data_IF_832335901187
#
_entry.id   IF_832335901187
#
_cell.length_a   1.000
_cell.length_b   1.000
_cell.length_c   1.000
_cell.angle_alpha   90.00
_cell.angle_beta   90.00
_cell.angle_gamma   90.00
#
_symmetry.space_group_name_H-M   'P 1'
#
loop_
_entity.id
_entity.type
_entity.pdbx_description
1 polymer ?
#
# COMPACT_ATOMS: atom_id res chain seq x y z
N UNK A 1 -50.62 -53.42 13.50
CA UNK A 1 -50.20 -52.49 13.41
C UNK A 1 -50.21 -51.70 15.09
N UNK A 2 -48.18 -51.84 14.71
CA UNK A 2 -47.93 -51.35 15.87
C UNK A 2 -46.81 -50.33 15.47
N UNK A 3 -45.95 -49.27 15.96
CA UNK A 3 -46.18 -48.92 17.34
C UNK A 3 -45.22 -47.32 17.68
N UNK A 4 -45.39 -46.89 18.56
CA UNK A 4 -44.44 -45.91 18.75
C UNK A 4 -43.03 -45.01 18.45
N UNK A 5 -43.86 -43.46 18.92
CA UNK A 5 -42.76 -42.46 19.05
C UNK A 5 -41.65 -42.92 19.44
N UNK A 6 -40.50 -41.76 19.40
CA UNK A 6 -38.96 -41.72 19.78
C UNK A 6 -38.30 -40.03 19.21
N UNK A 7 -37.97 -39.42 20.47
CA UNK A 7 -37.30 -38.30 20.25
C UNK A 7 -35.46 -39.06 19.45
N UNK A 8 -35.03 -38.43 19.08
CA UNK A 8 -33.51 -37.70 19.27
C UNK A 8 -33.09 -36.57 18.89
N UNK A 9 -32.62 -36.06 19.81
CA UNK A 9 -31.73 -34.71 20.13
C UNK A 9 -30.42 -35.30 19.64
N UNK A 10 -29.85 -34.43 18.72
CA UNK A 10 -27.94 -35.00 18.60
C UNK A 10 -27.40 -33.53 18.36
N UNK A 11 -26.92 -32.82 19.82
CA UNK A 11 -26.20 -31.56 19.78
C UNK A 11 -25.10 -32.01 18.78
N UNK A 12 -24.48 -31.21 17.81
CA UNK A 12 -23.10 -31.25 17.10
C UNK A 12 -22.70 -30.34 17.27
N UNK A 13 -21.32 -29.81 17.48
CA UNK A 13 -20.40 -29.07 17.00
C UNK A 13 -20.30 -27.67 17.43
N UNK A 14 -19.99 -26.96 18.24
CA UNK A 14 -19.74 -25.67 18.25
C UNK A 14 -17.66 -25.64 17.61
N UNK A 15 -18.57 -25.33 15.90
CA UNK A 15 -16.64 -24.93 15.60
C UNK A 15 -15.87 -23.59 15.97
N UNK A 16 -15.21 -23.77 16.82
CA UNK A 16 -13.95 -23.11 17.26
C UNK A 16 -13.45 -22.85 16.11
N UNK A 17 -14.15 -21.09 15.29
CA UNK A 17 -13.46 -20.50 14.43
C UNK A 17 -12.21 -20.01 15.10
N UNK A 18 -11.12 -20.04 15.81
CA UNK A 18 -10.16 -19.44 15.79
C UNK A 18 -9.33 -19.12 14.66
N UNK A 19 -9.65 -17.63 14.16
CA UNK A 19 -9.08 -17.11 12.79
C UNK A 19 -7.90 -16.89 13.29
N UNK A 20 -7.07 -17.13 12.75
CA UNK A 20 -5.37 -17.25 12.61
C UNK A 20 -5.59 -15.92 12.67
N UNK A 21 -4.93 -15.08 13.39
CA UNK A 21 -4.29 -14.04 13.39
C UNK A 21 -2.97 -13.43 12.79
N UNK A 22 -3.05 -13.61 11.22
CA UNK A 22 -1.73 -13.54 10.84
C UNK A 22 -1.58 -12.22 10.79
N UNK A 23 -0.50 -12.64 11.81
CA UNK A 23 1.33 -11.49 12.12
C UNK A 23 1.18 -11.25 11.06
N UNK A 24 1.02 -10.06 10.98
CA UNK A 24 1.71 -9.06 8.98
C UNK A 24 2.50 -8.61 10.31
N UNK A 25 3.75 -9.54 9.20
CA UNK A 25 5.35 -8.79 9.60
C UNK A 25 5.45 -7.30 9.14
N UNK A 26 5.21 -6.12 9.78
CA UNK A 26 5.32 -5.30 9.33
C UNK A 26 6.50 -5.58 8.54
N UNK A 27 6.67 -4.91 7.48
CA UNK A 27 7.92 -4.83 6.63
C UNK A 27 8.28 -3.89 6.92
N UNK A 28 9.29 -3.45 7.92
CA UNK A 28 10.23 -2.42 8.16
C UNK A 28 11.05 -1.78 7.25
N UNK A 29 10.51 -0.42 6.32
CA UNK A 29 10.73 0.21 5.62
C UNK A 29 12.58 0.68 5.68
N UNK A 30 13.18 -0.17 5.53
CA UNK A 30 14.93 -0.03 5.45
C UNK A 30 15.31 1.44 5.06
N UNK A 31 14.34 2.19 3.96
CA UNK A 31 14.61 3.18 3.70
C UNK A 31 13.92 4.37 3.79
N UNK A 32 14.00 5.61 4.47
CA UNK A 32 13.86 6.89 4.88
C UNK A 32 12.56 7.02 3.76
N UNK A 33 11.22 6.91 3.75
CA UNK A 33 10.43 6.92 2.67
C UNK A 33 10.49 6.43 1.64
N UNK A 34 10.49 5.52 1.68
CA UNK A 34 11.17 4.48 0.81
C UNK A 34 9.65 4.11 -0.20
N UNK A 35 8.46 3.97 0.06
CA UNK A 35 7.29 4.40 -0.63
C UNK A 35 7.16 5.76 -1.17
N UNK A 36 7.40 6.83 -0.65
CA UNK A 36 7.46 8.26 -1.11
C UNK A 36 5.66 8.37 -0.74
N UNK A 37 5.62 8.33 0.62
CA UNK A 37 4.22 8.40 0.90
C UNK A 37 3.91 9.66 2.10
N UNK A 38 5.59 9.85 2.21
CA UNK A 38 5.70 11.53 3.14
C UNK A 38 6.32 12.74 1.72
N UNK A 39 5.25 13.91 2.26
CA UNK A 39 5.59 15.03 1.59
C UNK A 39 3.95 15.82 1.20
N UNK A 40 4.35 16.78 0.62
CA UNK A 40 2.61 17.63 0.01
C UNK A 40 2.20 16.71 -1.06
N UNK A 41 0.97 17.15 -1.17
CA UNK A 41 -0.07 16.20 -1.85
C UNK A 41 0.52 16.62 -3.25
N UNK A 42 0.56 15.15 -4.13
CA UNK A 42 1.09 15.32 -5.41
C UNK A 42 -0.07 15.69 -6.27
N UNK A 43 -1.33 15.47 -6.12
CA UNK A 43 -2.41 15.48 -6.69
C UNK A 43 -2.52 14.59 -7.83
N UNK A 44 -2.20 15.13 -9.13
CA UNK A 44 -1.83 14.31 -10.27
C UNK A 44 -0.52 13.52 -10.31
N UNK A 45 0.28 14.79 -10.38
CA UNK A 45 1.71 14.78 -10.08
C UNK A 45 2.18 16.02 -9.74
N UNK A 46 3.21 15.96 -9.15
CA UNK A 46 4.13 17.20 -8.61
C UNK A 46 5.92 17.01 -9.47
N UNK A 47 6.42 17.88 -9.73
CA UNK A 47 7.46 17.74 -10.29
C UNK A 47 8.77 18.63 -9.27
N UNK A 48 9.68 17.58 -9.17
CA UNK A 48 10.73 18.08 -8.12
C UNK A 48 12.08 18.50 -8.84
N UNK A 49 13.05 19.27 -8.94
CA UNK A 49 14.14 20.06 -9.56
C UNK A 49 15.31 19.22 -8.69
N UNK A 50 16.17 19.34 -9.84
CA UNK A 50 17.91 19.29 -9.17
C UNK A 50 17.91 20.51 -7.63
N UNK A 51 18.41 19.82 -6.86
CA UNK A 51 19.08 20.74 -5.45
C UNK A 51 17.26 21.00 -4.65
N UNK A 52 16.30 20.46 -4.87
CA UNK A 52 15.05 20.77 -3.92
C UNK A 52 15.00 19.64 -2.86
N UNK A 53 14.50 20.08 -1.69
CA UNK A 53 14.75 19.10 -0.68
C UNK A 53 13.57 19.11 -0.02
N UNK A 54 12.56 18.99 -0.61
CA UNK A 54 10.29 19.28 -0.22
C UNK A 54 10.21 17.73 -0.39
N UNK A 55 11.10 16.78 -1.23
CA UNK A 55 10.98 15.41 -1.20
C UNK A 55 11.41 14.64 -0.13
N UNK A 56 10.90 14.29 0.60
CA UNK A 56 10.88 13.77 2.04
C UNK A 56 11.98 12.32 2.08
N UNK A 57 13.17 12.84 2.54
CA UNK A 57 13.61 11.96 2.81
C UNK A 57 14.91 11.49 1.62
N UNK A 58 14.66 12.24 0.58
CA UNK A 58 15.57 11.81 -0.75
C UNK A 58 16.49 13.45 -1.12
N UNK A 59 17.39 13.45 -1.80
CA UNK A 59 18.31 14.58 -2.94
C UNK A 59 17.89 13.95 -4.25
N UNK A 60 17.59 15.00 -4.81
CA UNK A 60 17.85 15.08 -6.49
C UNK A 60 18.62 15.37 -6.96
N UNK A 61 20.05 14.44 -6.87
CA UNK A 61 21.49 14.62 -7.51
C UNK A 61 21.35 15.47 -8.90
N UNK A 62 19.82 14.84 -10.39
CA UNK A 62 20.04 15.63 -11.41
C UNK A 62 19.15 15.25 -12.04
N UNK A 63 18.51 16.38 -12.95
CA UNK A 63 17.32 16.57 -13.74
C UNK A 63 16.23 16.66 -12.53
N UNK A 64 15.15 15.98 -13.06
CA UNK A 64 13.90 16.32 -12.66
C UNK A 64 13.06 14.72 -11.88
N UNK A 65 12.38 15.09 -11.01
CA UNK A 65 11.82 13.61 -10.82
C UNK A 65 10.05 14.11 -10.80
N UNK A 66 9.13 13.42 -11.10
CA UNK A 66 7.51 13.27 -10.65
C UNK A 66 6.81 12.46 -9.59
N UNK A 67 6.50 13.29 -8.22
CA UNK A 67 6.09 12.00 -7.52
C UNK A 67 4.59 12.20 -8.12
N UNK A 68 4.07 11.26 -8.35
CA UNK A 68 2.95 10.63 -8.87
C UNK A 68 1.82 10.42 -7.98
N UNK A 69 0.77 11.11 -7.81
CA UNK A 69 -0.72 10.73 -7.27
C UNK A 69 -1.72 9.55 -8.03
N UNK A 70 -2.52 10.77 -8.37
CA UNK A 70 -3.66 10.17 -9.36
C UNK A 70 -3.38 9.64 -11.03
N UNK A 71 -2.23 10.33 -11.34
CA UNK A 71 -1.80 10.04 -12.70
C UNK A 71 -1.40 8.48 -12.93
N UNK A 72 -0.76 7.55 -12.41
CA UNK A 72 -1.02 6.10 -12.56
C UNK A 72 -1.16 5.55 -11.38
N UNK A 73 -0.91 4.22 -11.20
CA UNK A 73 -1.26 3.27 -9.72
C UNK A 73 0.00 3.44 -9.34
N UNK A 74 0.06 3.51 -7.76
CA UNK A 74 0.83 3.06 -6.96
C UNK A 74 1.20 1.66 -6.94
N UNK A 75 2.67 1.37 -6.63
CA UNK A 75 2.87 -0.71 -6.44
C UNK A 75 2.63 -0.38 -4.82
N UNK A 76 2.84 0.59 -4.16
CA UNK A 76 2.62 0.42 -2.68
C UNK A 76 1.80 1.93 -2.46
N UNK A 77 0.98 1.88 -1.26
CA UNK A 77 0.35 3.14 -0.70
C UNK A 77 -0.64 4.11 -1.86
N UNK A 78 -0.11 5.12 -1.82
CA UNK A 78 -0.97 6.00 -2.79
C UNK A 78 -0.35 6.85 -3.67
N UNK A 79 0.93 6.53 -3.48
CA UNK A 79 2.09 7.36 -4.03
C UNK A 79 3.28 6.70 -4.97
N UNK A 80 4.02 6.88 -6.29
CA UNK A 80 5.10 6.73 -6.61
C UNK A 80 5.67 7.64 -7.40
N UNK A 81 7.17 6.91 -7.70
CA UNK A 81 8.11 8.35 -8.21
C UNK A 81 7.93 7.91 -9.72
N UNK A 82 8.08 8.64 -10.29
CA UNK A 82 8.80 8.65 -11.71
C UNK A 82 10.02 9.32 -11.88
N UNK A 83 10.88 8.50 -12.38
CA UNK A 83 12.35 9.09 -12.63
C UNK A 83 12.43 10.05 -14.28
N UNK A 84 11.63 9.68 -14.69
CA UNK A 84 11.95 10.48 -16.48
C UNK A 84 11.36 12.08 -16.12
N UNK A 85 10.57 12.24 -14.89
CA UNK A 85 10.64 13.59 -14.70
C UNK A 85 9.87 14.31 -15.79
N UNK A 86 9.62 15.78 -15.30
CA UNK A 86 8.95 16.36 -16.43
C UNK A 86 9.69 17.52 -17.74
N UNK A 87 9.77 17.55 -18.68
CA UNK A 87 8.74 16.93 -19.87
C UNK A 87 8.49 15.78 -19.78
N UNK A 88 9.08 14.95 -19.31
CA UNK A 88 9.57 13.58 -19.84
C UNK A 88 10.78 13.26 -20.14
N UNK A 89 11.14 12.08 -20.98
CA UNK A 89 12.97 12.40 -21.67
C UNK A 89 12.96 12.97 -22.85
N UNK A 90 12.47 14.23 -22.55
CA UNK A 90 12.70 15.08 -23.78
C UNK A 90 13.89 16.53 -23.33
N UNK A 91 15.41 15.83 -22.99
CA UNK A 91 16.32 16.51 -23.00
C UNK A 91 16.46 16.99 -22.08
#
# INVERSE_FOLDING_TARGET
>A
MMKSTMCVSAALAGILLAGFSSLALANQNLVVNGSFEAGPDPGSFTTFKQGEKSLHGWYIGKGSVDLVGSYFPSSDGQRSLDLDGSPGAGR
#
